data_IF_347574728123
#
_entry.id   IF_347574728123
#
_cell.length_a   1.000
_cell.length_b   1.000
_cell.length_c   1.000
_cell.angle_alpha   90.00
_cell.angle_beta   90.00
_cell.angle_gamma   90.00
#
_symmetry.space_group_name_H-M   'P 1'
#
loop_
_entity.id
_entity.type
_entity.pdbx_description
1 polymer ?
#
# COMPACT_ATOMS: atom_id res chain seq x y z
N UNK A 1 10.47 -7.08 -7.09
CA UNK A 1 11.37 -6.82 -8.15
C UNK A 1 10.92 -7.59 -9.25
N UNK A 2 10.76 -8.64 -9.34
CA UNK A 2 10.24 -9.75 -10.22
C UNK A 2 9.43 -9.48 -10.71
N UNK A 3 7.96 -8.87 -9.77
CA UNK A 3 6.69 -8.97 -11.08
C UNK A 3 6.83 -7.06 -11.58
N UNK A 4 7.82 -6.11 -11.03
CA UNK A 4 8.11 -4.83 -11.52
C UNK A 4 8.72 -5.11 -12.77
N UNK A 5 9.86 -5.43 -12.41
CA UNK A 5 11.46 -5.68 -13.12
C UNK A 5 11.23 -6.23 -14.50
N UNK A 6 11.12 -8.04 -14.38
CA UNK A 6 10.88 -8.78 -15.44
C UNK A 6 10.91 -8.62 -16.43
N UNK A 7 8.88 -8.07 -16.26
CA UNK A 7 8.49 -7.75 -17.97
C UNK A 7 8.59 -6.72 -18.86
N UNK A 8 9.42 -5.43 -17.73
CA UNK A 8 10.17 -4.40 -18.31
C UNK A 8 11.24 -5.11 -19.15
N UNK A 9 12.48 -5.50 -18.37
CA UNK A 9 13.78 -6.26 -19.07
C UNK A 9 12.76 -6.63 -20.04
N UNK A 10 12.33 -7.84 -20.21
CA UNK A 10 12.02 -8.47 -21.47
C UNK A 10 11.57 -7.85 -22.45
N UNK A 11 10.89 -6.64 -22.14
CA UNK A 11 10.95 -6.09 -23.26
C UNK A 11 11.53 -5.14 -24.11
N UNK A 12 12.70 -5.47 -23.69
CA UNK A 12 14.42 -4.98 -23.81
C UNK A 12 14.72 -3.30 -23.22
N UNK A 13 14.13 -2.79 -22.21
CA UNK A 13 14.55 -2.01 -21.34
C UNK A 13 16.00 -2.37 -20.61
N UNK A 14 16.97 -1.84 -20.23
CA UNK A 14 17.71 -1.49 -19.18
C UNK A 14 17.02 -1.37 -17.64
N UNK A 15 17.68 -1.88 -17.02
CA UNK A 15 17.75 -1.61 -15.30
C UNK A 15 17.53 -0.53 -15.33
N UNK A 16 19.06 0.52 -15.72
CA UNK A 16 19.36 1.46 -14.94
C UNK A 16 18.48 2.52 -16.07
N UNK A 17 17.57 2.36 -16.91
CA UNK A 17 16.42 3.40 -17.39
C UNK A 17 15.18 3.29 -16.88
N UNK A 18 14.82 2.54 -16.15
CA UNK A 18 13.67 2.56 -15.55
C UNK A 18 13.56 2.66 -13.54
N UNK A 19 14.45 1.76 -13.21
CA UNK A 19 15.15 1.45 -11.65
C UNK A 19 14.82 2.82 -11.16
N UNK A 20 15.62 3.67 -11.44
CA UNK A 20 15.55 5.24 -10.51
C UNK A 20 14.23 5.75 -10.44
N UNK A 21 13.12 5.60 -11.34
CA UNK A 21 11.51 5.71 -11.12
C UNK A 21 10.66 4.85 -10.37
N UNK A 22 11.39 3.63 -9.90
CA UNK A 22 10.58 2.65 -8.93
C UNK A 22 10.19 3.21 -7.70
N UNK A 23 9.33 3.36 -7.13
CA UNK A 23 8.83 3.61 -5.65
C UNK A 23 8.00 2.37 -4.88
N UNK A 24 8.33 2.46 -3.84
CA UNK A 24 7.54 1.69 -3.02
C UNK A 24 6.75 2.43 -2.04
N UNK A 25 5.55 1.11 -1.92
CA UNK A 25 5.12 1.88 -0.19
C UNK A 25 5.22 0.79 0.59
N UNK A 26 5.14 1.95 1.66
CA UNK A 26 5.27 0.69 3.27
C UNK A 26 4.44 1.01 4.16
N UNK A 27 3.51 0.40 4.91
CA UNK A 27 2.73 0.92 5.96
C UNK A 27 3.44 0.86 7.04
N UNK A 28 3.52 1.55 8.16
CA UNK A 28 3.99 2.08 9.63
C UNK A 28 3.13 1.35 10.56
N UNK A 29 3.41 0.58 11.38
CA UNK A 29 2.34 0.50 12.59
C UNK A 29 3.59 0.78 13.88
N UNK A 30 2.80 0.78 14.99
CA UNK A 30 3.52 1.14 16.15
C UNK A 30 4.50 0.77 16.97
N UNK A 31 5.22 -0.48 16.73
CA UNK A 31 6.14 -1.04 16.68
C UNK A 31 7.69 -0.66 16.20
N UNK A 32 7.54 0.83 16.65
CA UNK A 32 8.62 1.79 16.34
C UNK A 32 10.04 1.12 15.81
N UNK A 33 10.80 0.65 16.24
CA UNK A 33 12.15 0.06 16.38
C UNK A 33 12.27 -1.38 15.08
N UNK A 34 10.96 -1.60 14.92
CA UNK A 34 10.67 -2.47 13.88
C UNK A 34 10.63 -1.96 12.65
N UNK A 35 9.52 -0.79 12.59
CA UNK A 35 9.45 -0.44 11.25
C UNK A 35 11.07 0.37 10.97
N UNK A 36 11.61 0.87 12.07
CA UNK A 36 13.09 1.48 11.47
C UNK A 36 13.97 0.50 10.84
N UNK A 37 14.01 -1.22 11.63
CA UNK A 37 14.66 -1.87 10.85
C UNK A 37 14.40 -2.57 9.74
N UNK A 38 12.66 -2.47 9.40
CA UNK A 38 12.61 -2.67 8.01
C UNK A 38 12.61 -2.06 7.08
N UNK A 39 12.50 -0.87 7.34
CA UNK A 39 12.99 0.07 6.12
C UNK A 39 14.50 0.26 5.80
N UNK A 40 15.19 0.00 6.47
CA UNK A 40 16.62 -0.08 6.64
C UNK A 40 17.22 -1.29 5.94
N UNK A 41 16.43 -2.76 6.50
CA UNK A 41 16.42 -3.86 5.77
C UNK A 41 15.96 -4.13 4.29
N UNK A 42 14.66 -3.29 3.65
CA UNK A 42 14.36 -3.02 2.86
C UNK A 42 15.21 -2.25 1.42
N UNK A 43 16.02 -1.03 2.02
CA UNK A 43 16.96 -0.37 1.13
C UNK A 43 18.78 -1.58 0.86
N UNK A 44 18.58 -2.47 2.02
CA UNK A 44 19.70 -3.27 1.82
C UNK A 44 19.61 -3.92 0.81
N UNK A 45 17.99 -5.13 0.75
CA UNK A 45 17.48 -5.68 0.12
C UNK A 45 17.28 -5.50 -1.48
N UNK A 46 16.78 -4.47 -1.70
CA UNK A 46 16.51 -3.20 -2.80
C UNK A 46 18.07 -3.16 -3.47
N UNK A 47 19.55 -2.47 -3.17
CA UNK A 47 20.50 -2.59 -3.92
C UNK A 47 20.87 -3.79 -4.00
N UNK A 48 20.63 -4.71 -3.32
CA UNK A 48 21.57 -6.51 -3.75
C UNK A 48 20.65 -6.81 -4.98
N UNK A 49 19.73 -6.68 -4.60
CA UNK A 49 18.46 -7.36 -5.58
C UNK A 49 18.72 -6.55 -7.38
N UNK A 50 18.66 -5.15 -6.84
CA UNK A 50 18.91 -4.67 -8.65
C UNK A 50 20.19 -5.04 -9.10
N UNK A 51 21.29 -4.67 -8.14
CA UNK A 51 22.52 -4.93 -8.54
C UNK A 51 22.49 -6.37 -9.30
N UNK A 52 21.62 -7.76 -9.35
CA UNK A 52 21.53 -8.61 -9.35
C UNK A 52 21.14 -8.38 -11.15
N UNK A 53 20.69 -7.59 -11.65
CA UNK A 53 20.01 -7.25 -12.82
C UNK A 53 21.06 -6.27 -13.68
N UNK A 54 22.16 -6.21 -13.13
CA UNK A 54 23.36 -5.51 -13.35
C UNK A 54 23.43 -4.24 -13.45
N UNK A 55 22.42 -3.46 -12.51
CA UNK A 55 22.48 -1.89 -12.23
C UNK A 55 24.05 -1.50 -11.34
N UNK A 56 24.22 -0.13 -12.32
CA UNK A 56 25.36 0.09 -11.81
C UNK A 56 25.16 2.02 -11.37
N UNK A 57 23.88 2.56 -12.00
CA UNK A 57 23.48 3.89 -11.68
C UNK A 57 23.65 3.79 -10.20
N UNK A 58 23.65 4.54 -9.17
CA UNK A 58 23.69 4.86 -7.89
C UNK A 58 22.19 5.12 -7.40
N UNK A 59 21.45 5.91 -8.68
CA UNK A 59 19.98 6.42 -8.36
C UNK A 59 18.98 4.98 -8.37
N UNK A 60 19.68 4.09 -9.41
CA UNK A 60 19.13 2.76 -8.62
C UNK A 60 19.22 1.98 -7.81
N UNK A 61 20.12 1.98 -7.67
CA UNK A 61 20.67 1.37 -6.11
C UNK A 61 19.90 1.86 -5.18
N UNK A 62 19.31 3.17 -4.93
CA UNK A 62 18.49 3.73 -3.79
C UNK A 62 17.57 3.32 -3.92
N UNK A 63 16.63 2.65 -3.07
CA UNK A 63 15.25 2.64 -2.73
C UNK A 63 14.75 3.76 -2.29
N UNK A 64 13.83 4.31 -3.44
CA UNK A 64 12.80 5.06 -2.58
C UNK A 64 11.45 4.53 -2.52
N UNK A 65 11.33 5.25 -1.45
CA UNK A 65 10.05 4.55 -0.21
C UNK A 65 9.08 5.97 0.10
N UNK A 66 7.48 5.82 -0.29
CA UNK A 66 6.61 6.33 0.31
C UNK A 66 6.02 5.49 1.36
N UNK A 67 5.90 6.25 2.65
CA UNK A 67 5.35 5.38 3.98
C UNK A 67 3.67 6.46 4.54
N UNK A 68 2.73 5.59 5.05
CA UNK A 68 2.03 5.69 5.41
C UNK A 68 1.79 5.04 6.74
N UNK A 69 1.33 6.08 8.02
CA UNK A 69 0.91 5.49 9.07
C UNK A 69 -0.24 4.38 9.01
N UNK A 70 0.14 2.96 9.86
CA UNK A 70 -1.22 2.43 9.84
C UNK A 70 -2.16 2.62 10.18
N UNK A 71 -4.00 2.50 9.35
CA UNK A 71 -4.94 2.93 9.46
C UNK A 71 -5.48 1.98 10.62
N UNK A 72 -4.73 0.18 10.53
CA UNK A 72 -5.25 -0.52 10.77
C UNK A 72 -5.06 -0.49 12.40
N UNK A 73 -4.04 0.61 13.37
CA UNK A 73 -3.39 0.60 15.11
C UNK A 73 -4.42 1.28 15.03
N UNK A 74 -5.10 2.37 14.52
CA UNK A 74 -6.06 3.59 14.92
C UNK A 74 -7.44 2.83 15.84
N UNK A 75 -7.81 2.84 16.62
CA UNK A 75 -9.02 2.91 16.95
C UNK A 75 -10.39 3.91 17.36
N UNK A 76 -11.44 3.35 17.11
CA UNK A 76 -13.02 4.06 17.46
C UNK A 76 -12.84 4.33 18.59
N UNK A 77 -12.46 3.26 19.49
CA UNK A 77 -12.53 3.68 21.01
C UNK A 77 -11.42 5.21 21.11
N UNK A 78 -12.04 6.05 22.02
CA UNK A 78 -11.09 6.95 22.30
C UNK A 78 -10.41 7.81 21.46
N UNK A 79 -10.75 8.52 20.23
CA UNK A 79 -10.20 8.52 19.22
C UNK A 79 -9.08 9.52 19.37
N UNK A 80 -9.08 10.26 20.07
CA UNK A 80 -7.72 11.43 20.41
C UNK A 80 -6.53 11.05 20.73
N UNK A 81 -6.57 9.34 21.16
CA UNK A 81 -5.53 8.71 21.29
C UNK A 81 -4.79 8.32 20.40
N UNK A 82 -5.23 8.25 19.04
CA UNK A 82 -5.12 8.05 17.46
C UNK A 82 -3.96 9.32 16.94
N UNK A 83 -4.02 10.29 17.92
CA UNK A 83 -2.73 11.60 17.35
C UNK A 83 -1.46 10.94 18.01
N UNK A 84 -1.81 10.49 18.87
CA UNK A 84 -0.06 9.73 19.77
C UNK A 84 0.42 8.35 18.98
N UNK A 85 -0.53 7.87 18.28
CA UNK A 85 -0.15 6.68 17.49
C UNK A 85 -0.01 6.86 16.06
N UNK A 86 -0.67 8.06 15.58
CA UNK A 86 -0.32 8.85 14.47
C UNK A 86 1.46 9.13 14.17
N UNK A 87 1.35 9.64 15.54
CA UNK A 87 2.94 10.65 15.72
C UNK A 87 3.48 9.15 16.28
N UNK A 88 4.22 8.60 16.28
CA UNK A 88 5.06 7.26 16.74
C UNK A 88 5.33 6.60 15.56
N UNK A 89 4.11 6.44 15.28
CA UNK A 89 4.06 5.89 13.37
C UNK A 89 5.00 6.55 12.54
N UNK A 90 4.24 7.67 12.52
CA UNK A 90 5.34 8.95 11.51
C UNK A 90 6.56 8.97 11.84
N UNK A 91 7.15 9.11 13.02
CA UNK A 91 8.74 8.94 14.14
C UNK A 91 9.10 7.80 13.35
N UNK A 92 8.19 6.54 13.48
CA UNK A 92 8.80 5.19 12.95
C UNK A 92 9.46 5.57 11.57
N UNK A 93 8.53 6.25 10.49
CA UNK A 93 8.67 6.53 9.29
C UNK A 93 10.25 7.11 8.68
N UNK A 94 10.01 8.47 10.04
CA UNK A 94 11.37 9.58 10.01
C UNK A 94 12.25 8.65 9.98
N UNK A 95 12.49 8.68 11.12
CA UNK A 95 14.02 7.54 11.48
C UNK A 95 14.28 6.30 11.13
N UNK A 96 13.58 5.65 9.82
CA UNK A 96 13.37 4.69 8.70
C UNK A 96 13.95 5.29 7.75
N UNK A 97 14.01 6.91 7.62
CA UNK A 97 14.54 7.69 6.37
C UNK A 97 13.26 7.38 5.12
N UNK A 98 12.27 7.52 5.52
CA UNK A 98 11.37 7.65 4.69
C UNK A 98 11.43 8.90 3.29
N UNK A 99 11.07 9.10 2.32
CA UNK A 99 11.01 9.85 1.15
C UNK A 99 10.27 10.84 1.17
N UNK A 100 8.92 10.27 1.18
CA UNK A 100 7.63 10.69 1.77
C UNK A 100 7.20 10.21 2.57
N UNK A 101 5.68 11.06 3.04
CA UNK A 101 5.03 10.14 4.39
C UNK A 101 3.82 10.96 4.26
N UNK A 102 2.32 9.91 4.61
CA UNK A 102 1.37 9.95 4.48
C UNK A 102 0.92 9.81 6.13
N UNK A 103 0.50 10.75 7.18
CA UNK A 103 -0.25 10.72 8.13
C UNK A 103 -1.70 10.42 8.17
N UNK A 104 -2.02 9.29 8.70
CA UNK A 104 -3.87 9.49 9.19
C UNK A 104 -4.41 10.86 9.90
N UNK A 105 -5.35 11.19 9.66
CA UNK A 105 -6.39 11.56 10.67
C UNK A 105 -6.40 11.16 12.45
N UNK A 106 -7.31 11.24 12.59
CA UNK A 106 -7.29 10.27 14.34
C UNK A 106 -8.15 9.94 14.13
N UNK A 107 -9.75 10.53 13.39
CA UNK A 107 -10.85 9.88 13.10
C UNK A 107 -10.87 8.97 11.72
N UNK A 108 -9.58 8.54 11.49
CA UNK A 108 -9.97 7.22 10.54
C UNK A 108 -10.67 5.95 10.69
N UNK A 109 -10.72 5.93 11.83
CA UNK A 109 -11.20 4.06 12.24
C UNK A 109 -13.27 4.85 12.16
N UNK A 110 -13.52 6.00 12.03
CA UNK A 110 -15.26 6.32 12.22
C UNK A 110 -15.26 6.91 10.99
N UNK A 111 -14.52 7.35 10.03
CA UNK A 111 -15.10 7.99 9.05
C UNK A 111 -14.32 8.82 8.16
N UNK A 112 -13.91 9.74 7.54
CA UNK A 112 -14.22 10.73 6.89
C UNK A 112 -12.76 11.68 7.29
N UNK A 113 -12.07 12.13 7.50
CA UNK A 113 -11.76 13.05 8.22
C UNK A 113 -12.15 14.50 7.83
N UNK A 114 -12.87 15.33 8.72
CA UNK A 114 -13.00 16.17 8.51
C UNK A 114 -11.53 17.62 8.60
N UNK A 115 -12.14 18.59 7.82
CA UNK A 115 -10.92 19.81 8.09
C UNK A 115 -10.13 20.00 9.47
N UNK A 116 -10.75 19.97 10.58
CA UNK A 116 -9.71 19.50 12.07
C UNK A 116 -8.97 18.51 11.92
N UNK A 117 -9.30 17.60 12.11
CA UNK A 117 -8.81 16.12 12.14
C UNK A 117 -7.36 15.74 10.93
N UNK A 118 -8.09 16.83 9.38
CA UNK A 118 -6.85 16.46 8.55
C UNK A 118 -6.33 17.68 8.95
N UNK A 119 -6.26 18.98 9.32
CA UNK A 119 -5.00 19.98 10.10
C UNK A 119 -4.10 19.28 10.78
N UNK A 120 -4.67 18.48 12.05
CA UNK A 120 -3.84 17.66 12.91
C UNK A 120 -3.22 17.02 12.52
N UNK A 121 -3.60 16.15 11.59
CA UNK A 121 -2.46 14.90 10.55
C UNK A 121 -1.58 15.75 9.46
N UNK A 122 -2.07 16.75 9.18
CA UNK A 122 -0.65 17.44 8.29
C UNK A 122 0.11 18.33 9.24
N UNK A 123 -0.11 18.51 10.64
CA UNK A 123 0.68 19.18 11.43
C UNK A 123 1.60 18.37 12.28
N UNK A 124 1.05 16.89 12.69
CA UNK A 124 1.68 15.99 12.74
C UNK A 124 3.15 16.15 12.43
N UNK A 125 3.21 16.28 10.43
CA UNK A 125 4.55 16.00 10.17
C UNK A 125 5.16 17.10 10.20
N UNK A 126 4.54 18.47 10.31
CA UNK A 126 5.13 19.93 10.56
C UNK A 126 5.39 19.82 12.01
N UNK A 127 5.47 19.37 13.14
CA UNK A 127 6.31 19.43 14.09
C UNK A 127 7.22 18.45 14.03
N UNK A 128 6.93 17.19 13.87
CA UNK A 128 8.29 16.53 13.28
C UNK A 128 9.67 17.01 12.57
N UNK A 129 9.12 18.11 11.73
CA UNK A 129 10.28 18.43 10.90
C UNK A 129 11.11 19.67 11.14
N UNK A 130 9.85 20.38 11.72
CA UNK A 130 10.40 21.63 12.09
C UNK A 130 10.75 22.11 13.61
N UNK A 131 10.08 21.38 14.70
CA UNK A 131 10.43 21.16 16.45
C UNK A 131 11.04 20.11 16.86
N UNK A 132 11.19 19.50 15.76
CA UNK A 132 12.05 18.25 16.81
C UNK A 132 13.21 18.05 16.24
N UNK A 133 13.52 18.66 15.41
CA UNK A 133 15.01 18.59 14.60
C UNK A 133 15.66 17.31 14.40
N UNK A 134 14.92 16.27 14.09
CA UNK A 134 15.04 14.86 13.36
C UNK A 134 16.21 14.81 12.25
N UNK A 135 15.25 16.01 10.94
CA UNK A 135 15.50 15.89 10.03
C UNK A 135 17.26 16.65 10.17
N UNK A 136 17.86 17.03 11.05
CA UNK A 136 19.02 17.42 10.87
C UNK A 136 20.41 16.38 10.42
N UNK A 137 19.79 14.84 10.82
CA UNK A 137 21.02 13.87 10.59
C UNK A 137 19.95 12.38 9.70
N UNK A 138 21.13 12.00 9.54
CA UNK A 138 20.52 10.76 8.43
C UNK A 138 20.85 9.67 9.38
N UNK A 139 19.73 8.58 9.22
CA UNK A 139 20.25 6.93 10.15
C UNK A 139 20.71 7.47 11.44
N UNK A 140 19.82 8.02 12.45
CA UNK A 140 20.62 8.00 13.40
C UNK A 140 20.51 7.26 14.71
N UNK A 141 19.82 5.89 14.26
CA UNK A 141 19.99 4.74 14.78
C UNK A 141 20.86 3.47 14.37
N UNK A 142 21.64 4.24 13.32
CA UNK A 142 22.90 3.47 12.99
C UNK A 142 23.92 3.23 14.14
N UNK A 143 24.00 1.84 14.12
CA UNK A 143 25.23 1.64 15.08
C UNK A 143 24.60 1.06 16.26
N UNK A 144 23.61 1.24 16.21
CA UNK A 144 22.45 0.85 18.04
C UNK A 144 22.21 -0.79 17.79
N UNK A 145 23.06 -1.69 18.08
CA UNK A 145 23.36 -2.79 18.95
C UNK A 145 21.84 -3.75 18.59
N UNK A 146 20.60 -3.20 18.88
CA UNK A 146 19.41 -3.69 19.09
C UNK A 146 18.94 -3.72 17.94
N UNK A 147 18.59 -2.27 16.98
CA UNK A 147 18.73 -2.28 15.50
C UNK A 147 19.01 -2.91 14.47
N UNK A 148 20.75 -2.90 14.52
CA UNK A 148 21.61 -3.30 13.78
C UNK A 148 21.37 -5.14 13.50
N UNK A 149 21.23 -5.77 14.56
CA UNK A 149 20.20 -7.16 14.95
C UNK A 149 19.35 -7.33 14.13
N UNK A 150 18.28 -6.18 14.69
CA UNK A 150 16.90 -6.67 14.11
C UNK A 150 17.15 -6.38 12.68
N UNK A 151 17.65 -5.79 12.37
CA UNK A 151 17.79 -5.23 10.52
C UNK A 151 18.11 -6.45 9.99
N UNK A 152 19.36 -6.72 10.64
CA UNK A 152 20.22 -8.21 10.33
C UNK A 152 18.77 -9.38 10.02
N UNK A 153 18.13 -9.51 11.17
CA UNK A 153 17.50 -10.57 11.45
C UNK A 153 16.07 -11.04 10.19
N UNK A 154 15.37 -9.13 10.11
CA UNK A 154 14.42 -9.35 9.13
C UNK A 154 14.89 -9.29 7.75
N UNK A 155 16.44 -8.93 7.12
CA UNK A 155 17.39 -9.46 6.08
C UNK A 155 16.77 -11.17 5.72
N UNK A 156 17.33 -11.79 6.63
CA UNK A 156 17.70 -13.28 6.78
C UNK A 156 16.16 -13.69 6.43
N UNK A 157 15.10 -13.38 7.01
CA UNK A 157 13.67 -13.64 7.03
C UNK A 157 13.17 -12.84 5.68
N UNK A 158 13.48 -11.91 5.15
CA UNK A 158 12.98 -12.15 4.06
C UNK A 158 13.53 -12.31 2.97
N UNK A 159 14.73 -12.79 3.08
CA UNK A 159 15.60 -13.28 1.91
C UNK A 159 14.94 -14.77 1.49
N UNK A 160 14.46 -15.54 3.08
CA UNK A 160 13.80 -17.16 3.00
C UNK A 160 12.77 -17.12 2.27
N UNK A 161 11.60 -15.96 2.39
CA UNK A 161 10.43 -15.77 1.93
C UNK A 161 10.50 -15.51 0.20
N UNK A 162 11.37 -14.72 -0.16
CA UNK A 162 12.07 -14.60 -1.42
C UNK A 162 12.15 -15.97 -2.46
N UNK A 163 13.08 -16.33 -1.57
CA UNK A 163 13.28 -17.77 -2.26
C UNK A 163 12.33 -18.45 -1.87
N UNK A 164 11.41 -18.95 -1.62
CA UNK A 164 9.97 -19.57 -1.38
C UNK A 164 9.08 -18.55 -2.52
N UNK A 165 8.97 -17.89 -2.74
CA UNK A 165 8.76 -17.17 -3.99
C UNK A 165 9.30 -17.85 -5.19
N UNK A 166 10.78 -17.63 -5.15
CA UNK A 166 11.00 -18.23 -6.73
C UNK A 166 10.92 -19.60 -6.70
N UNK A 167 11.02 -20.51 -6.03
CA UNK A 167 10.73 -21.81 -5.77
C UNK A 167 9.09 -22.14 -6.37
N UNK A 168 8.28 -21.03 -6.22
CA UNK A 168 7.21 -21.44 -6.71
C UNK A 168 6.71 -21.23 -7.74
N UNK A 169 8.05 -20.13 -8.60
CA UNK A 169 8.00 -20.24 -9.91
C UNK A 169 7.27 -18.48 -10.44
N UNK A 170 7.93 -17.60 -8.93
CA UNK A 170 7.63 -15.95 -9.37
C UNK A 170 6.14 -15.74 -8.29
N UNK A 171 6.07 -14.29 -8.59
CA UNK A 171 5.47 -13.88 -7.35
C UNK A 171 4.09 -14.54 -7.60
N UNK A 172 3.33 -13.73 -9.02
CA UNK A 172 2.07 -14.43 -9.92
C UNK A 172 1.89 -15.81 -9.88
N UNK A 173 2.68 -16.46 -9.59
CA UNK A 173 2.25 -17.91 -9.77
C UNK A 173 1.93 -18.30 -8.25
N UNK A 174 2.88 -17.67 -7.13
CA UNK A 174 2.65 -17.49 -5.40
C UNK A 174 1.27 -17.00 -5.33
N UNK A 175 1.12 -16.11 -5.74
CA UNK A 175 -0.10 -15.74 -5.65
C UNK A 175 -1.73 -16.70 -6.26
N UNK A 176 -1.39 -17.11 -7.41
CA UNK A 176 -2.36 -18.34 -7.84
C UNK A 176 -2.50 -18.97 -7.09
N UNK A 177 -1.55 -19.60 -6.02
CA UNK A 177 -1.43 -20.38 -5.28
C UNK A 177 -1.57 -20.52 -3.79
N UNK A 178 -2.15 -19.01 -3.84
CA UNK A 178 -2.41 -18.33 -2.31
C UNK A 178 -1.44 -18.31 -1.29
N UNK A 179 0.00 -18.57 -2.05
CA UNK A 179 0.68 -18.35 -0.80
C UNK A 179 1.01 -16.78 -0.32
N UNK A 180 0.93 -15.63 -0.38
CA UNK A 180 1.59 -14.56 0.60
C UNK A 180 -0.08 -14.45 0.87
N UNK A 181 -1.03 -14.74 0.34
CA UNK A 181 -2.50 -14.76 1.11
C UNK A 181 -2.61 -15.07 2.88
N UNK A 182 -2.11 -16.91 2.18
CA UNK A 182 -2.48 -17.47 3.76
C UNK A 182 -1.48 -16.97 4.75
N UNK A 183 0.24 -16.38 4.72
CA UNK A 183 0.89 -15.46 5.09
C UNK A 183 -0.04 -14.64 5.90
N UNK A 184 -0.45 -13.82 5.16
CA UNK A 184 -1.06 -12.77 6.04
C UNK A 184 -2.17 -13.22 7.16
N UNK A 185 -3.12 -14.02 6.54
CA UNK A 185 -3.93 -14.48 7.32
C UNK A 185 -3.65 -15.22 8.79
N UNK A 186 -2.57 -16.20 8.26
CA UNK A 186 -2.15 -16.59 9.46
C UNK A 186 -1.37 -15.33 10.31
N UNK A 187 -0.59 -14.55 9.90
CA UNK A 187 -0.09 -13.36 10.93
C UNK A 187 -1.17 -12.52 11.76
N UNK A 188 -1.98 -12.14 10.64
CA UNK A 188 -3.51 -11.73 11.29
C UNK A 188 -4.09 -12.49 12.27
N UNK A 189 -4.53 -13.52 11.62
CA UNK A 189 -5.16 -14.43 13.29
C UNK A 189 -4.59 -14.70 14.06
N UNK A 190 -3.44 -14.38 14.01
CA UNK A 190 -1.98 -14.97 15.38
C UNK A 190 -2.41 -13.35 16.19
N UNK A 191 -2.52 -12.31 15.92
CA UNK A 191 -2.07 -11.07 16.31
C UNK A 191 -3.45 -10.88 16.99
N UNK A 192 -4.52 -11.30 16.22
CA UNK A 192 -5.89 -11.14 16.75
C UNK A 192 -5.57 -11.99 18.12
N UNK A 193 -5.51 -13.03 18.29
CA UNK A 193 -5.89 -14.10 18.92
C UNK A 193 -4.83 -13.04 20.61
N UNK A 194 -3.30 -12.45 20.15
CA UNK A 194 -3.16 -12.08 21.46
C UNK A 194 -3.83 -10.81 22.14
N UNK A 195 -4.38 -10.45 20.99
CA UNK A 195 -5.14 -9.06 21.45
C UNK A 195 -6.28 -9.59 22.76
N UNK A 196 -7.22 -10.34 21.56
CA UNK A 196 -8.28 -11.27 22.69
C UNK A 196 -7.83 -12.13 23.92
N UNK A 197 -6.82 -12.16 24.18
CA UNK A 197 -5.88 -12.78 25.23
C UNK A 197 -5.33 -12.01 25.91
N UNK A 198 -5.94 -10.56 25.52
CA UNK A 198 -5.26 -9.67 26.62
C UNK A 198 -3.74 -9.90 26.63
N UNK A 199 -2.77 -10.47 26.12
CA UNK A 199 -1.71 -9.84 25.72
C UNK A 199 -1.02 -9.26 24.97
N UNK A 200 -1.71 -8.92 23.79
CA UNK A 200 -1.18 -7.62 23.12
C UNK A 200 -2.15 -6.14 24.13
N UNK A 201 -2.07 -5.43 23.91
CA UNK A 201 -2.31 -4.01 24.90
C UNK A 201 -2.96 -3.09 23.86
N UNK A 202 -4.07 -2.84 23.48
CA UNK A 202 -5.17 -1.42 22.78
C UNK A 202 -5.44 -0.34 23.66
N UNK A 203 -4.83 0.72 24.18
CA UNK A 203 -5.12 1.57 25.16
C UNK A 203 -6.88 2.02 24.84
N UNK A 204 -7.82 2.27 25.68
CA UNK A 204 -9.07 2.57 25.38
C UNK A 204 -9.72 1.36 24.87
N UNK A 205 -9.77 0.36 23.94
CA UNK A 205 -10.06 -1.44 23.21
C UNK A 205 -9.93 -1.87 24.22
N UNK A 206 -9.29 -2.75 24.84
CA UNK A 206 -8.58 -4.35 25.53
C UNK A 206 -8.45 -3.81 26.93
N UNK A 207 -8.16 -2.75 27.53
CA UNK A 207 -7.12 -2.10 28.59
C UNK A 207 -7.77 0.09 28.86
N UNK A 208 -7.18 0.42 29.98
CA UNK A 208 -8.19 1.48 30.24
C UNK A 208 -8.74 2.10 29.61
N UNK A 209 -10.17 1.27 29.07
CA UNK A 209 -11.51 1.59 28.77
C UNK A 209 -11.90 2.96 29.37
N UNK A 210 -12.56 3.89 28.79
CA UNK A 210 -13.34 5.01 29.70
C UNK A 210 -14.93 4.05 29.66
N UNK A 211 -15.25 5.08 30.58
CA UNK A 211 -16.84 4.47 31.45
C UNK A 211 -17.86 4.96 30.26
N UNK A 212 -17.78 6.12 29.63
CA UNK A 212 -18.44 6.52 28.71
C UNK A 212 -17.76 7.88 27.31
N UNK A 213 -17.85 7.43 26.51
CA UNK A 213 -16.90 7.02 25.24
C UNK A 213 -17.91 9.28 25.02
N UNK A 214 -16.88 10.14 24.44
CA UNK A 214 -17.47 11.24 23.84
C UNK A 214 -18.16 11.19 22.56
N UNK A 215 -19.06 11.95 21.83
CA UNK A 215 -19.46 11.73 20.75
C UNK A 215 -18.39 12.57 19.72
N UNK A 216 -17.59 11.79 18.41
CA UNK A 216 -16.89 12.56 17.96
C UNK A 216 -17.44 13.26 16.71
N UNK A 217 -17.69 13.88 16.25
CA UNK A 217 -17.68 14.87 15.03
C UNK A 217 -16.92 13.75 13.50
N UNK A 218 -17.70 13.53 12.63
CA UNK A 218 -17.38 12.74 10.84
C UNK A 218 -17.66 13.06 10.24
N UNK A 219 -17.21 13.04 9.16
CA UNK A 219 -17.40 13.82 7.74
C UNK A 219 -18.51 12.82 7.52
N UNK A 220 -19.71 13.01 7.40
CA UNK A 220 -20.80 11.72 6.47
C UNK A 220 -20.87 11.83 5.28
N UNK A 221 -20.49 11.29 4.08
CA UNK A 221 -20.96 11.42 2.67
C UNK A 221 -22.11 10.92 2.80
N UNK A 222 -23.19 11.41 2.11
CA UNK A 222 -24.81 11.44 1.03
C UNK A 222 -24.35 10.03 -0.04
N UNK A 223 -24.31 9.11 0.15
CA UNK A 223 -24.10 7.90 -0.53
C UNK A 223 -24.96 8.13 -1.93
N UNK A 224 -26.44 8.44 -1.46
CA UNK A 224 -27.35 7.99 -2.48
C UNK A 224 -27.36 9.43 -2.96
N UNK A 225 -26.74 10.99 -2.93
CA UNK A 225 -26.94 11.58 -3.63
C UNK A 225 -25.53 12.02 -4.91
N UNK A 226 -24.13 11.10 -4.02
CA UNK A 226 -23.16 11.00 -4.84
C UNK A 226 -23.40 9.85 -6.24
N UNK A 227 -24.27 8.71 -5.39
CA UNK A 227 -24.41 7.67 -6.41
C UNK A 227 -25.52 8.44 -7.67
N UNK A 228 -26.40 9.09 -7.43
CA UNK A 228 -27.40 9.52 -8.31
C UNK A 228 -26.60 11.02 -8.83
N UNK A 229 -25.93 11.73 -8.60
CA UNK A 229 -24.97 12.67 -9.65
C UNK A 229 -23.97 12.10 -10.48
N UNK A 230 -23.56 10.37 -10.46
CA UNK A 230 -22.78 9.64 -10.89
C UNK A 230 -23.66 9.16 -12.11
N UNK A 231 -24.37 8.49 -11.39
CA UNK A 231 -25.53 8.05 -12.59
C UNK A 231 -26.21 9.47 -13.14
N UNK A 232 -26.64 10.29 -13.16
CA UNK A 232 -26.95 11.41 -13.72
C UNK A 232 -25.76 11.72 -15.10
N UNK A 233 -24.59 12.02 -14.44
CA UNK A 233 -23.25 12.30 -15.29
C UNK A 233 -23.16 11.24 -16.46
N UNK A 234 -23.49 9.99 -15.85
CA UNK A 234 -23.00 8.74 -17.23
C UNK A 234 -24.21 8.81 -17.98
N UNK A 235 -24.95 9.25 -17.52
CA UNK A 235 -26.67 9.12 -18.68
C UNK A 235 -26.05 10.52 -19.20
N UNK A 236 -25.92 11.47 -19.25
CA UNK A 236 -25.30 12.76 -19.60
C UNK A 236 -24.48 12.68 -21.22
N UNK A 237 -23.20 11.63 -20.76
CA UNK A 237 -22.11 11.25 -21.37
C UNK A 237 -22.70 10.27 -22.13
N UNK A 238 -23.42 9.36 -21.89
CA UNK A 238 -23.85 8.61 -23.67
C UNK A 238 -24.77 9.13 -24.16
N UNK A 239 -25.71 10.12 -23.46
CA UNK A 239 -26.47 10.85 -24.80
C UNK A 239 -25.82 11.66 -25.41
N UNK A 240 -24.72 12.14 -24.89
CA UNK A 240 -23.78 13.07 -26.18
C UNK A 240 -22.57 12.85 -26.60
N UNK A 241 -22.68 11.72 -26.67
CA UNK A 241 -21.41 11.21 -26.98
C UNK A 241 -21.34 10.48 -28.70
N UNK A 242 -20.33 10.35 -29.68
CA UNK A 242 -20.81 9.32 -30.70
C UNK A 242 -20.86 8.04 -30.32
N UNK A 243 -22.10 7.48 -30.25
CA UNK A 243 -22.25 6.20 -29.79
C UNK A 243 -21.20 5.52 -31.32
N UNK A 244 -21.01 5.34 -31.84
CA UNK A 244 -20.39 4.40 -33.14
C UNK A 244 -19.08 4.72 -33.04
N UNK A 245 -18.16 5.72 -32.84
CA UNK A 245 -17.23 6.07 -32.43
C UNK A 245 -16.70 5.31 -31.28
N UNK A 246 -17.43 5.66 -29.87
CA UNK A 246 -16.82 5.02 -29.07
C UNK A 246 -17.09 3.24 -29.14
N UNK A 247 -17.83 2.49 -29.56
CA UNK A 247 -18.22 0.91 -30.09
C UNK A 247 -17.00 0.57 -31.10
N UNK A 248 -16.82 1.35 -32.04
CA UNK A 248 -15.41 1.38 -32.67
C UNK A 248 -14.06 1.21 -32.19
N UNK A 249 -13.95 2.32 -30.92
CA UNK A 249 -12.35 2.13 -30.29
C UNK A 249 -12.68 1.37 -28.94
N UNK A 250 -13.60 0.90 -28.55
CA UNK A 250 -13.78 -0.36 -27.66
C UNK A 250 -13.56 -1.07 -28.67
N UNK A 251 -14.01 -1.94 -29.63
CA UNK A 251 -13.75 -3.09 -30.32
C UNK A 251 -12.41 -3.31 -30.66
N UNK A 252 -11.63 -2.00 -31.03
CA UNK A 252 -10.00 -1.63 -31.17
C UNK A 252 -9.45 -2.02 -30.17
N UNK A 253 -9.62 -2.06 -28.94
CA UNK A 253 -9.50 -1.67 -27.67
C UNK A 253 -9.58 -3.62 -26.98
N UNK A 254 -10.62 -4.40 -27.68
CA UNK A 254 -10.47 -5.72 -27.86
C UNK A 254 -9.76 -6.42 -28.51
N UNK A 255 -9.53 -5.75 -29.91
CA UNK A 255 -8.73 -6.36 -30.61
C UNK A 255 -7.02 -6.23 -30.36
N UNK A 256 -6.74 -5.21 -29.38
CA UNK A 256 -5.37 -4.65 -29.45
C UNK A 256 -5.24 -5.69 -28.43
N UNK A 257 -5.78 -6.13 -27.27
CA UNK A 257 -5.67 -7.03 -26.77
C UNK A 257 -5.56 -8.34 -26.85
N UNK A 258 -6.79 -8.97 -27.42
CA UNK A 258 -6.12 -10.44 -28.30
C UNK A 258 -4.79 -10.18 -29.12
N UNK A 259 -4.23 -9.52 -29.70
CA UNK A 259 -3.22 -9.53 -30.43
C UNK A 259 -1.72 -9.15 -29.82
N UNK A 260 -1.84 -8.87 -28.77
CA UNK A 260 -0.45 -7.85 -27.84
C UNK A 260 0.04 -6.79 -28.66
N UNK A 261 -0.26 -5.88 -28.94
CA UNK A 261 -1.08 -4.52 -29.29
C UNK A 261 -0.68 -3.67 -27.96
N UNK A 262 -0.28 -2.14 -28.21
CA UNK A 262 -0.48 -1.18 -27.25
C UNK A 262 -1.86 -0.74 -26.85
N UNK A 263 -2.14 -1.39 -25.45
CA UNK A 263 -3.59 -1.21 -24.94
C UNK A 263 -3.46 0.03 -24.87
N UNK A 264 -2.47 0.72 -23.68
CA UNK A 264 -2.75 2.22 -23.15
C UNK A 264 -3.11 2.87 -24.31
N UNK A 265 -2.46 2.81 -25.55
CA UNK A 265 -2.70 4.07 -26.84
C UNK A 265 -4.61 3.57 -26.95
N UNK A 266 -4.97 2.17 -27.11
CA UNK A 266 -6.36 2.30 -27.26
C UNK A 266 -7.21 2.44 -26.53
N UNK A 267 -6.67 2.13 -25.32
CA UNK A 267 -7.93 2.91 -24.01
C UNK A 267 -7.41 4.46 -23.91
N UNK A 268 -6.91 4.57 -24.09
CA UNK A 268 -6.42 6.43 -24.06
C UNK A 268 -7.51 7.41 -25.53
N UNK A 269 -7.72 6.38 -26.71
CA UNK A 269 -8.19 7.22 -27.57
C UNK A 269 -9.42 6.59 -27.66
N UNK A 270 -9.98 5.26 -26.33
CA UNK A 270 -11.61 4.97 -26.10
C UNK A 270 -12.13 5.67 -25.26
N UNK A 271 -10.99 6.19 -24.10
CA UNK A 271 -11.68 7.76 -23.48
C UNK A 271 -11.62 8.87 -24.09
N UNK A 272 -11.02 9.42 -25.35
CA UNK A 272 -11.11 10.59 -26.02
C UNK A 272 -12.71 10.33 -26.68
N UNK A 273 -12.60 9.60 -27.05
CA UNK A 273 -14.29 9.15 -28.02
C UNK A 273 -15.44 9.49 -26.73
N UNK A 274 -14.89 9.41 -25.33
CA UNK A 274 -15.96 9.37 -24.27
C UNK A 274 -16.54 7.91 -23.70
N UNK A 275 -15.90 6.82 -24.36
CA UNK A 275 -16.16 5.69 -23.23
C UNK A 275 -15.86 5.50 -21.65
N UNK A 276 -16.60 4.86 -21.32
CA UNK A 276 -16.49 5.11 -19.65
C UNK A 276 -15.58 4.18 -19.26
N UNK A 277 -15.48 4.25 -17.99
CA UNK A 277 -14.18 3.65 -17.63
C UNK A 277 -14.61 1.91 -17.00
N UNK A 278 -15.98 1.87 -17.40
CA UNK A 278 -16.57 0.56 -17.08
C UNK A 278 -16.27 -0.18 -18.95
N UNK A 279 -17.25 0.69 -19.35
CA UNK A 279 -17.11 -0.03 -21.02
C UNK A 279 -15.56 0.13 -21.50
N UNK A 280 -14.74 0.42 -20.82
CA UNK A 280 -12.81 0.00 -21.22
C UNK A 280 -12.55 -1.34 -20.73
N UNK A 281 -13.42 -1.56 -18.92
CA UNK A 281 -12.66 -2.66 -18.68
C UNK A 281 -13.44 -3.84 -19.05
N UNK A 282 -14.79 -3.55 -19.21
CA UNK A 282 -15.71 -4.91 -19.96
C UNK A 282 -14.87 -4.84 -21.44
N UNK A 283 -14.51 -4.45 -22.15
CA UNK A 283 -13.48 -4.64 -23.33
C UNK A 283 -12.15 -5.33 -23.23
N UNK A 284 -11.87 -5.13 -22.05
CA UNK A 284 -10.45 -5.98 -21.78
C UNK A 284 -10.71 -7.02 -21.35
N UNK A 285 -11.91 -7.42 -20.48
CA UNK A 285 -12.26 -8.45 -19.70
C UNK A 285 -12.77 -9.68 -20.26
N UNK A 286 -13.44 -9.13 -21.67
CA UNK A 286 -13.68 -10.06 -23.31
C UNK A 286 -12.34 -10.90 -23.58
N UNK A 287 -11.16 -9.90 -23.26
CA UNK A 287 -9.68 -10.53 -23.45
C UNK A 287 -9.50 -11.39 -22.44
N UNK A 288 -9.21 -11.03 -21.07
CA UNK A 288 -8.64 -11.28 -20.30
C UNK A 288 -9.36 -11.93 -19.29
N UNK A 289 -10.49 -11.64 -19.44
CA UNK A 289 -11.33 -12.74 -18.14
C UNK A 289 -10.88 -11.88 -16.58
N UNK A 290 -11.23 -12.03 -15.66
CA UNK A 290 -11.60 -11.11 -14.30
C UNK A 290 -11.20 -12.27 -13.52
N UNK A 291 -9.85 -11.83 -13.08
CA UNK A 291 -9.44 -12.74 -11.69
C UNK A 291 -10.19 -12.75 -10.76
N UNK A 292 -10.28 -13.71 -10.06
CA UNK A 292 -11.23 -14.54 -8.76
C UNK A 292 -10.68 -15.13 -7.83
N UNK A 293 -10.23 -13.90 -6.31
CA UNK A 293 -9.35 -14.64 -5.94
C UNK A 293 -9.89 -15.85 -4.87
N UNK A 294 -9.21 -16.84 -4.85
CA UNK A 294 -9.87 -18.37 -4.16
C UNK A 294 -10.09 -18.26 -3.00
N UNK A 295 -10.92 -18.52 -2.31
CA UNK A 295 -11.37 -18.36 -0.87
C UNK A 295 -10.90 -19.68 -0.49
N UNK A 296 -10.05 -19.42 0.31
CA UNK A 296 -9.40 -20.44 1.45
C UNK A 296 -9.35 -20.06 2.53
N UNK A 297 -9.70 -21.24 3.58
CA UNK A 297 -10.04 -20.92 4.71
C UNK A 297 -8.35 -21.03 5.34
N UNK A 298 -8.09 -20.78 6.82
CA UNK A 298 -6.87 -20.82 7.15
C UNK A 298 -7.25 -21.36 8.80
N UNK A 299 -6.86 -22.52 9.00
CA UNK A 299 -7.36 -23.75 10.17
C UNK A 299 -5.94 -24.09 10.95
N UNK A 300 -6.03 -23.85 12.02
CA UNK A 300 -4.92 -24.30 13.39
C UNK A 300 -3.81 -23.34 13.97
N UNK A 301 -4.49 -22.21 13.17
CA UNK A 301 -3.39 -21.38 13.43
C UNK A 301 -3.48 -20.68 14.98
N UNK A 302 -4.53 -21.05 16.09
CA UNK A 302 -4.78 -20.51 17.05
C UNK A 302 -4.75 -21.67 18.09
N UNK A 303 -4.45 -23.00 17.26
CA UNK A 303 -3.87 -23.95 18.41
C UNK A 303 -2.16 -24.50 18.96
N UNK A 304 -1.81 -23.34 18.50
CA UNK A 304 -0.07 -23.20 18.52
C UNK A 304 0.50 -21.98 20.14
#
# INVERSE_FOLDING_TARGET
>A
VQTCALPILSAGLKIDDFAPRLSFFFGIGMDLFMNVAMLRAARYLWSEAVSGFGANNPKSLALRTHCQTSGWSLTEQDPYNNVIRTTIEALGATLGGTQSLHTNAFDEALGLPTDFSARIARNTQIIIQEESEICRTVDPLAGSYYVESLTDQIVKQARTIIKQIDEAGGMAKAIEAGLPKRMIEEASAREQSLIDQGKRVIVGVNKYKLDKEDETSVLEIDNVKVRNEQIASLQHIRATRDTDAVNAALAALTHAAQHNENLLAAAVNAARVRATLGEISDALETAFDRYLVPSQCVTGVIAQ
#
